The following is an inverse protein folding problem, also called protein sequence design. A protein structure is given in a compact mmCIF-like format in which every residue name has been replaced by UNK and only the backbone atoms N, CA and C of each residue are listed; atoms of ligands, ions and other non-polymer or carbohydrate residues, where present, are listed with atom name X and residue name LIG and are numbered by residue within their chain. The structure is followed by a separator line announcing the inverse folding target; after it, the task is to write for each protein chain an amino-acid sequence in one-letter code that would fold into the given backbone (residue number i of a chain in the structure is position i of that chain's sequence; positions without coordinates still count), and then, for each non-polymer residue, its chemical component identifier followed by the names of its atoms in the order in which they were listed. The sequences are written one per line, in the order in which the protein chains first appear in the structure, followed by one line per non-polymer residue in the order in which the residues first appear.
data_IF_234888715011
#
_entry.id   IF_234888715011
#
_cell.length_a   1.000
_cell.length_b   1.000
_cell.length_c   1.000
_cell.angle_alpha   90.00
_cell.angle_beta   90.00
_cell.angle_gamma   90.00
#
_symmetry.space_group_name_H-M   'P 1'
#
loop_
_entity.id
_entity.type
_entity.pdbx_description
1 polymer ?
#
# COMPACT_ATOMS: atom_id res chain seq x y z
N UNK A 1 35.48 34.01 -2.75
CA UNK A 1 34.53 33.56 -4.02
C UNK A 1 33.69 32.41 -3.42
N UNK A 2 32.38 32.42 -2.54
CA UNK A 2 32.31 30.90 -2.81
C UNK A 2 30.90 30.84 -4.05
N UNK A 3 31.77 29.98 -4.66
CA UNK A 3 31.09 29.27 -5.75
C UNK A 3 30.13 28.51 -5.41
N UNK A 4 29.08 28.98 -5.24
CA UNK A 4 27.27 28.09 -5.18
C UNK A 4 27.24 27.37 -6.14
N UNK A 5 27.71 26.25 -6.42
CA UNK A 5 27.24 25.14 -6.76
C UNK A 5 25.75 24.65 -6.52
N UNK A 6 24.70 25.41 -6.91
CA UNK A 6 23.41 24.81 -6.73
C UNK A 6 23.38 23.98 -8.25
N UNK A 7 23.17 22.67 -7.51
CA UNK A 7 22.74 21.94 -8.64
C UNK A 7 21.50 22.23 -9.56
N UNK A 8 21.71 21.39 -10.81
CA UNK A 8 19.96 21.83 -11.50
C UNK A 8 19.42 21.39 -10.83
N UNK A 9 18.34 22.58 -10.88
CA UNK A 9 17.00 21.71 -9.93
C UNK A 9 16.43 20.78 -10.37
N UNK A 10 16.17 20.15 -11.80
CA UNK A 10 15.91 18.44 -12.06
C UNK A 10 16.42 17.16 -11.33
N UNK A 11 17.65 17.84 -10.24
CA UNK A 11 18.48 17.05 -9.95
C UNK A 11 17.85 16.72 -8.34
N UNK A 12 17.62 17.84 -7.84
CA UNK A 12 16.69 17.72 -6.65
C UNK A 12 15.45 17.85 -6.60
N UNK A 13 14.43 17.28 -7.27
CA UNK A 13 13.15 17.27 -7.33
C UNK A 13 12.85 16.13 -7.81
N UNK A 14 11.95 15.61 -7.35
CA UNK A 14 11.03 14.79 -7.97
C UNK A 14 10.86 14.65 -9.33
N UNK A 15 10.76 14.26 -10.80
CA UNK A 15 10.04 14.01 -11.93
C UNK A 15 8.56 13.71 -11.62
N UNK A 16 7.71 14.51 -13.03
CA UNK A 16 6.57 14.04 -12.99
C UNK A 16 6.07 12.70 -13.10
N UNK A 17 7.02 11.81 -13.81
CA UNK A 17 6.99 10.32 -14.09
C UNK A 17 7.02 9.08 -12.41
N UNK A 18 8.16 10.18 -11.89
CA UNK A 18 8.15 9.78 -10.18
C UNK A 18 7.38 9.88 -9.25
N UNK A 19 6.46 11.06 -9.26
CA UNK A 19 5.70 11.31 -8.71
C UNK A 19 4.30 10.57 -8.74
N UNK A 20 4.12 10.25 -10.03
CA UNK A 20 3.26 9.36 -10.38
C UNK A 20 3.39 7.78 -9.88
N UNK A 21 4.87 7.34 -9.99
CA UNK A 21 4.88 6.06 -9.00
C UNK A 21 5.10 6.23 -7.56
N UNK A 22 5.23 7.17 -6.70
CA UNK A 22 5.32 7.25 -5.62
C UNK A 22 3.41 7.36 -5.32
N UNK A 23 2.54 7.76 -6.03
CA UNK A 23 1.45 8.06 -6.00
C UNK A 23 0.69 6.61 -6.13
N UNK A 24 0.97 5.78 -7.17
CA UNK A 24 0.68 4.88 -7.12
C UNK A 24 0.80 3.74 -6.25
N UNK A 25 2.04 3.60 -5.76
CA UNK A 25 2.63 3.04 -4.50
C UNK A 25 2.06 2.97 -3.48
N UNK A 26 1.31 4.25 -2.98
CA UNK A 26 0.66 4.72 -2.04
C UNK A 26 -0.66 4.21 -1.88
N UNK A 27 -1.14 3.91 -3.20
CA UNK A 27 -2.57 3.55 -3.67
C UNK A 27 -2.51 1.92 -3.58
N UNK A 28 -1.32 1.48 -4.33
CA UNK A 28 -1.25 -0.30 -4.17
C UNK A 28 -0.83 -0.90 -2.22
N UNK A 29 -0.16 0.50 -1.55
CA UNK A 29 -0.40 0.03 -0.47
C UNK A 29 -1.59 0.20 0.39
N UNK A 30 -2.44 1.20 0.21
CA UNK A 30 -3.70 1.41 0.38
C UNK A 30 -4.76 0.33 0.40
N UNK A 31 -4.41 -0.66 -0.90
CA UNK A 31 -5.25 -1.66 -1.54
C UNK A 31 -4.87 -2.67 -0.74
N UNK A 32 -3.73 -2.89 -0.66
CA UNK A 32 -2.94 -3.91 0.09
C UNK A 32 -3.09 -4.29 1.33
N UNK A 33 -2.68 -3.08 1.96
CA UNK A 33 -3.41 -3.01 3.79
C UNK A 33 -4.40 -2.91 3.96
N UNK A 34 -5.43 -2.52 3.48
CA UNK A 34 -6.91 -2.29 3.74
C UNK A 34 -7.02 -0.62 4.84
N UNK A 35 -6.03 -0.20 4.62
CA UNK A 35 -6.03 0.91 5.20
C UNK A 35 -5.39 2.35 4.43
N UNK A 36 -5.88 3.40 5.47
CA UNK A 36 -5.80 4.61 4.10
C UNK A 36 -4.03 4.78 4.28
N UNK A 37 -3.22 4.33 2.81
CA UNK A 37 -2.06 5.12 2.69
C UNK A 37 -1.38 6.69 2.50
N UNK A 38 -1.02 7.45 3.15
CA UNK A 38 -0.55 8.35 2.51
C UNK A 38 0.60 8.23 1.93
N UNK A 39 1.09 9.51 1.05
CA UNK A 39 2.53 10.01 0.40
C UNK A 39 2.14 11.56 0.49
N UNK A 40 3.49 11.92 1.19
CA UNK A 40 3.76 13.28 1.17
C UNK A 40 4.45 13.56 0.54
N UNK A 41 4.94 15.02 -0.44
CA UNK A 41 6.37 15.06 -0.80
C UNK A 41 7.17 16.42 -0.35
N UNK A 42 7.60 16.79 0.37
CA UNK A 42 8.57 17.77 1.59
C UNK A 42 9.97 18.05 1.18
N UNK A 43 10.43 19.13 1.16
CA UNK A 43 11.60 19.84 0.83
C UNK A 43 12.83 19.46 1.98
N UNK A 44 13.53 18.93 2.01
CA UNK A 44 14.56 19.06 2.54
C UNK A 44 15.34 21.00 3.04
N UNK A 45 16.01 21.49 3.91
CA UNK A 45 17.07 22.55 3.73
C UNK A 45 17.53 22.72 2.87
N UNK A 46 18.02 21.81 2.22
CA UNK A 46 19.32 21.71 1.03
C UNK A 46 18.68 21.90 -0.54
N UNK A 47 16.85 22.21 -0.09
CA UNK A 47 16.09 22.23 -1.42
C UNK A 47 16.15 20.68 -2.27
N UNK A 48 16.44 19.42 -1.84
CA UNK A 48 16.37 18.21 -2.04
C UNK A 48 15.02 18.02 -1.69
N UNK A 49 13.86 17.29 -2.70
CA UNK A 49 12.71 16.82 -2.64
C UNK A 49 12.77 15.47 -1.77
N UNK A 50 11.69 15.05 -0.88
CA UNK A 50 11.46 14.03 -0.32
C UNK A 50 10.29 13.19 -0.34
N UNK A 51 9.96 11.98 -0.25
CA UNK A 51 8.83 11.49 -0.25
C UNK A 51 8.58 10.64 1.24
N UNK A 52 7.29 11.13 1.88
CA UNK A 52 7.15 10.30 3.65
C UNK A 52 6.21 9.09 2.78
N UNK A 53 6.22 8.06 3.82
CA UNK A 53 5.02 7.21 3.66
C UNK A 53 4.38 7.19 4.87
N UNK A 54 3.00 6.98 5.14
CA UNK A 54 2.44 6.78 6.74
C UNK A 54 0.98 6.18 6.10
N UNK A 55 0.76 5.47 7.19
CA UNK A 55 -0.34 5.08 7.08
C UNK A 55 -1.16 5.63 8.16
N UNK A 56 -2.86 6.20 7.44
CA UNK A 56 -3.44 7.33 8.69
C UNK A 56 -4.05 6.35 9.16
N UNK A 57 -4.09 6.77 10.88
CA UNK A 57 -4.73 6.08 12.19
C UNK A 57 -6.34 6.67 11.82
N UNK A 58 -6.91 5.53 12.49
CA UNK A 58 -8.67 5.62 12.61
C UNK A 58 -8.52 6.94 13.37
N UNK A 59 -9.08 7.68 13.74
CA UNK A 59 -9.66 9.51 14.72
C UNK A 59 -10.60 8.49 15.75
N UNK A 60 -11.39 7.19 15.85
CA UNK A 60 -12.31 6.52 15.97
C UNK A 60 -11.46 4.91 17.14
N UNK A 61 -10.66 5.33 17.60
CA UNK A 61 -9.26 5.14 18.61
C UNK A 61 -8.68 3.18 18.23
N UNK A 62 -8.24 3.42 17.33
CA UNK A 62 -7.10 2.57 16.87
C UNK A 62 -5.90 2.99 18.11
N UNK A 63 -5.98 2.46 19.48
CA UNK A 63 -3.82 2.81 19.90
C UNK A 63 -3.85 2.56 19.25
N UNK A 64 -2.51 3.28 18.43
CA UNK A 64 -1.76 2.96 17.94
C UNK A 64 -0.32 2.57 19.24
N UNK A 65 0.21 1.33 18.37
CA UNK A 65 1.31 1.17 19.33
C UNK A 65 2.29 2.03 19.43
N UNK A 66 2.35 2.62 20.89
CA UNK A 66 3.01 3.37 21.29
C UNK A 66 4.80 3.75 20.79
N UNK A 67 4.91 2.01 20.42
CA UNK A 67 6.40 2.15 19.79
C UNK A 67 6.23 2.76 18.66
N UNK A 68 5.70 2.50 17.60
CA UNK A 68 5.86 3.11 16.06
C UNK A 68 6.16 4.51 16.12
N UNK A 69 6.63 5.41 15.01
CA UNK A 69 6.93 6.31 15.18
C UNK A 69 6.17 6.96 14.22
N UNK A 70 5.11 8.28 14.80
CA UNK A 70 4.61 8.90 13.88
C UNK A 70 4.69 10.21 13.64
N UNK A 71 4.15 10.72 12.18
CA UNK A 71 4.26 11.97 11.38
C UNK A 71 2.66 12.29 10.79
N UNK A 72 2.50 13.67 10.88
CA UNK A 72 1.19 14.44 10.79
C UNK A 72 1.83 14.59 8.85
N UNK A 73 0.49 14.27 8.00
CA UNK A 73 0.89 14.25 6.94
C UNK A 73 -0.70 15.06 6.41
N UNK A 74 -0.58 16.08 5.55
CA UNK A 74 -1.48 16.73 5.06
C UNK A 74 -2.14 18.37 5.71
N UNK A 75 -2.96 18.49 5.58
CA UNK A 75 -3.17 19.80 6.02
C UNK A 75 -2.92 20.86 4.86
N UNK A 76 -3.39 22.58 5.21
CA UNK A 76 -2.76 23.29 4.48
C UNK A 76 -1.06 23.91 3.81
N UNK A 77 -1.29 23.34 2.52
CA UNK A 77 0.20 23.72 2.10
C UNK A 77 1.04 21.99 1.82
N UNK A 78 0.13 21.28 2.52
CA UNK A 78 0.99 20.12 2.29
C UNK A 78 0.70 19.37 0.74
N UNK A 79 1.75 18.66 0.15
CA UNK A 79 1.72 18.04 -1.34
C UNK A 79 1.72 16.51 -1.15
N UNK A 80 0.32 16.10 -1.20
CA UNK A 80 -0.03 14.85 -0.81
C UNK A 80 -0.08 14.45 -2.27
N UNK A 81 0.46 12.88 -2.34
CA UNK A 81 -0.08 12.11 -3.55
C UNK A 81 -1.15 11.33 -3.89
N UNK A 82 -1.41 10.90 -4.67
CA UNK A 82 -2.52 9.26 -5.36
C UNK A 82 -4.02 9.65 -4.48
N UNK A 83 -4.37 8.98 -4.34
CA UNK A 83 -6.13 8.44 -4.27
C UNK A 83 -6.13 8.78 -2.39
N UNK A 84 -4.95 9.25 -2.04
CA UNK A 84 -4.93 9.12 -0.41
C UNK A 84 -5.72 8.29 0.54
N UNK A 85 -5.60 6.89 0.01
CA UNK A 85 -6.90 5.91 0.76
C UNK A 85 -8.28 6.03 0.60
N UNK A 86 -8.89 7.14 0.05
CA UNK A 86 -10.19 8.05 -0.06
C UNK A 86 -10.30 8.68 1.18
N UNK A 87 -9.03 9.31 1.60
CA UNK A 87 -9.83 9.92 3.12
C UNK A 87 -10.13 11.27 2.44
N UNK A 88 -11.41 11.72 2.94
CA UNK A 88 -11.88 13.38 2.68
C UNK A 88 -10.92 14.42 3.35
N UNK A 89 -10.71 15.17 2.59
CA UNK A 89 -10.40 16.97 2.42
C UNK A 89 -8.96 16.74 3.30
N UNK A 90 -7.96 15.86 3.17
CA UNK A 90 -6.59 16.31 3.18
C UNK A 90 -5.74 16.99 2.78
N UNK A 91 -6.52 17.91 2.00
CA UNK A 91 -5.90 20.07 1.85
C UNK A 91 -6.12 20.71 2.90
N UNK A 92 -7.15 20.39 3.67
CA UNK A 92 -7.29 21.09 5.30
C UNK A 92 -7.15 20.57 6.23
N UNK A 93 -7.07 19.72 6.43
CA UNK A 93 -6.57 18.65 7.76
C UNK A 93 -5.67 17.74 7.69
N UNK A 94 -4.73 17.73 8.46
CA UNK A 94 -3.61 16.93 9.27
C UNK A 94 -4.02 15.62 9.72
N UNK A 95 -3.50 14.42 9.40
CA UNK A 95 -3.65 13.22 9.76
C UNK A 95 -2.27 12.69 10.34
N UNK A 96 -3.04 12.27 11.50
CA UNK A 96 -1.62 11.65 12.14
C UNK A 96 -1.74 10.22 11.68
N UNK A 97 -0.39 9.76 11.44
CA UNK A 97 -0.19 8.63 10.44
C UNK A 97 1.40 7.44 11.16
N UNK A 98 1.07 6.23 11.11
CA UNK A 98 2.28 6.15 11.60
C UNK A 98 3.09 5.89 10.63
N UNK A 99 4.51 6.66 10.60
CA UNK A 99 5.39 6.80 9.63
C UNK A 99 5.80 5.54 9.09
N UNK A 100 5.98 4.79 7.92
CA UNK A 100 6.64 3.51 7.05
C UNK A 100 7.73 3.75 7.07
N UNK A 101 7.98 4.49 6.31
CA UNK A 101 9.52 5.04 5.13
C UNK A 101 9.43 5.92 4.42
N UNK A 102 10.54 6.56 4.64
CA UNK A 102 10.80 7.50 3.08
C UNK A 102 11.63 7.81 2.20
N UNK A 103 12.21 8.50 1.16
CA UNK A 103 12.69 7.97 -0.06
C UNK A 103 12.73 9.68 -0.28
N UNK A 104 14.31 9.61 -0.10
CA UNK A 104 15.05 11.31 0.04
C UNK A 104 15.88 10.90 -1.50
N UNK A 105 15.95 12.16 -1.98
CA UNK A 105 16.85 13.09 -3.09
C UNK A 105 17.99 12.86 -2.61
N UNK A 106 18.88 12.29 -3.18
CA UNK A 106 20.54 13.02 -2.68
C UNK A 106 21.22 13.22 -4.15
N UNK A 107 22.29 14.52 -4.15
CA UNK A 107 22.97 14.79 -5.19
C UNK A 107 24.43 14.01 -5.15
N UNK A 108 24.70 12.42 -4.40
CA UNK A 108 25.14 11.57 -4.93
C UNK A 108 25.47 11.04 -5.91
N UNK A 109 26.41 10.68 -7.03
CA UNK A 109 26.52 9.93 -8.29
C UNK A 109 26.38 8.27 -7.41
N UNK A 110 25.17 8.33 -8.37
CA UNK A 110 24.91 6.53 -8.31
C UNK A 110 23.81 6.08 -7.33
N UNK A 111 23.52 7.34 -6.68
CA UNK A 111 22.48 7.47 -5.34
C UNK A 111 21.67 8.09 -4.77
N UNK A 112 20.93 8.76 -6.27
CA UNK A 112 19.80 9.38 -6.56
C UNK A 112 18.85 9.42 -5.51
N UNK A 113 18.60 7.87 -5.35
CA UNK A 113 17.28 8.07 -4.22
C UNK A 113 17.69 7.30 -3.38
N UNK A 114 17.46 7.21 -1.74
CA UNK A 114 18.07 7.11 -0.54
C UNK A 114 16.67 6.24 0.01
N UNK A 115 16.74 5.45 0.40
CA UNK A 115 15.08 4.47 1.18
C UNK A 115 15.72 4.94 2.58
N UNK A 116 14.58 5.38 3.71
CA UNK A 116 14.95 5.74 5.17
C UNK A 116 13.58 4.63 5.72
N UNK A 117 14.13 4.07 6.35
CA UNK A 117 13.49 3.12 7.65
C UNK A 117 12.56 3.76 8.30
N UNK A 118 12.04 3.10 9.13
CA UNK A 118 11.06 3.25 10.72
C UNK A 118 12.03 4.56 11.35
N UNK A 119 13.27 4.06 11.54
CA UNK A 119 14.32 4.44 12.47
C UNK A 119 14.61 6.23 11.93
N UNK A 120 14.56 6.47 10.81
CA UNK A 120 14.81 6.94 10.03
C UNK A 120 16.31 7.19 9.16
N UNK A 121 16.67 5.66 9.58
CA UNK A 121 18.26 5.43 8.91
C UNK A 121 18.49 4.93 7.44
N UNK A 122 19.05 5.07 6.98
CA UNK A 122 19.40 4.67 5.17
C UNK A 122 19.67 3.36 4.89
N UNK A 123 18.35 2.35 4.63
CA UNK A 123 18.15 0.76 4.54
C UNK A 123 18.73 0.67 3.00
N UNK A 124 18.45 1.28 1.99
CA UNK A 124 18.81 1.30 0.42
C UNK A 124 19.24 2.58 0.16
N UNK A 125 19.87 2.62 -1.25
CA UNK A 125 19.90 3.33 -2.34
C UNK A 125 19.95 3.14 -3.85
N UNK A 126 19.68 3.70 -4.68
CA UNK A 126 19.35 3.50 -6.17
C UNK A 126 19.52 4.76 -7.04
N UNK A 127 19.77 4.51 -7.57
CA UNK A 127 19.51 5.48 -9.26
C UNK A 127 18.11 5.69 -9.95
N UNK A 128 17.48 4.58 -9.72
CA UNK A 128 16.19 4.46 -10.24
C UNK A 128 15.42 4.41 -9.05
N UNK A 129 13.99 5.27 -8.92
CA UNK A 129 13.27 4.82 -8.21
C UNK A 129 12.80 3.29 -7.78
N UNK A 130 12.27 2.51 -9.26
CA UNK A 130 11.90 1.65 -8.80
C UNK A 130 12.14 0.47 -8.42
N UNK A 131 13.88 0.25 -7.66
CA UNK A 131 14.35 -0.50 -7.47
C UNK A 131 13.96 -0.25 -5.49
N UNK A 132 13.14 0.99 -4.86
CA UNK A 132 13.08 0.79 -3.75
C UNK A 132 12.06 0.96 -3.49
N UNK A 133 10.99 1.00 -4.82
CA UNK A 133 9.51 0.75 -4.58
C UNK A 133 9.05 -0.64 -4.13
N UNK A 134 8.20 -1.19 -2.93
CA UNK A 134 8.10 -2.60 -2.59
C UNK A 134 6.94 -3.31 -4.01
N UNK A 135 6.25 -2.71 -4.82
CA UNK A 135 6.02 -3.29 -5.73
C UNK A 135 6.88 -2.54 -7.18
N UNK A 136 6.86 -3.73 -8.18
CA UNK A 136 7.47 -3.66 -8.99
C UNK A 136 6.41 -2.81 -10.29
N UNK A 137 5.80 -1.65 -10.28
CA UNK A 137 5.07 -0.95 -11.75
C UNK A 137 5.51 -1.23 -13.27
N UNK A 138 5.71 -2.89 -13.33
CA UNK A 138 5.46 -3.57 -14.75
C UNK A 138 4.64 -3.12 -15.40
N UNK A 139 4.78 -2.49 -16.64
CA UNK A 139 3.51 -2.41 -17.62
C UNK A 139 2.90 -3.47 -18.06
N UNK A 140 3.61 -4.46 -17.84
CA UNK A 140 2.99 -6.52 -17.87
C UNK A 140 1.33 -6.24 -17.38
N UNK A 141 0.59 -6.17 -18.37
CA UNK A 141 -0.44 -6.53 -17.18
C UNK A 141 -0.55 -8.08 -16.33
N UNK A 142 -1.13 -7.79 -15.33
CA UNK A 142 -0.99 -9.37 -14.61
C UNK A 142 -2.12 -10.22 -15.84
N UNK A 143 -1.42 -11.33 -16.22
CA UNK A 143 -2.03 -12.56 -16.51
C UNK A 143 -3.23 -13.10 -16.05
N UNK A 144 -4.21 -12.48 -16.80
CA UNK A 144 -5.52 -13.32 -15.57
C UNK A 144 -5.60 -14.73 -15.60
N UNK A 145 -5.29 -15.57 -14.44
CA UNK A 145 -5.12 -16.90 -14.29
C UNK A 145 -6.46 -17.04 -14.18
N UNK A 146 -6.80 -17.29 -15.09
CA UNK A 146 -8.52 -18.02 -15.32
C UNK A 146 -8.66 -19.09 -14.24
N UNK A 147 -8.84 -19.19 -13.38
CA UNK A 147 -9.10 -20.33 -12.15
C UNK A 147 -10.05 -21.12 -13.16
N UNK A 148 -9.80 -22.13 -13.68
CA UNK A 148 -10.85 -23.28 -14.28
C UNK A 148 -11.23 -23.91 -13.14
N UNK A 149 -12.82 -23.39 -13.19
CA UNK A 149 -13.86 -24.35 -12.83
C UNK A 149 -13.71 -25.73 -13.58
N UNK A 150 -13.40 -26.29 -12.96
CA UNK A 150 -13.67 -28.10 -13.23
C UNK A 150 -15.13 -28.51 -12.56
N UNK A 151 -16.04 -28.14 -13.35
CA UNK A 151 -17.46 -28.32 -12.94
C UNK A 151 -17.45 -29.90 -13.49
N UNK A 152 -17.48 -30.80 -12.52
CA UNK A 152 -17.29 -31.74 -12.41
C UNK A 152 -18.98 -32.53 -12.97
N UNK A 153 -19.81 -32.43 -13.56
CA UNK A 153 -20.97 -32.88 -13.82
C UNK A 153 -21.29 -34.21 -13.83
N UNK A 154 -20.95 -35.19 -12.75
CA UNK A 154 -21.20 -36.36 -13.28
C UNK A 154 -22.68 -36.96 -12.72
N UNK A 155 -23.53 -36.79 -13.62
CA UNK A 155 -25.03 -37.52 -13.57
C UNK A 155 -24.74 -39.08 -14.73
N UNK A 156 -24.90 -40.23 -13.81
CA UNK A 156 -25.79 -41.04 -14.70
C UNK A 156 -25.67 -42.56 -13.89
N UNK A 157 -26.16 -42.76 -12.63
CA UNK A 157 -27.15 -44.15 -12.77
C UNK A 157 -26.76 -45.63 -12.76
N UNK A 158 -26.88 -46.11 -11.95
CA UNK A 158 -27.50 -47.97 -12.25
C UNK A 158 -28.09 -48.09 -11.07
N UNK A 159 -29.51 -48.42 -11.31
CA UNK A 159 -30.28 -49.33 -10.59
C UNK A 159 -29.85 -50.87 -10.31
N UNK A 160 -30.14 -51.05 -8.99
CA UNK A 160 -30.17 -52.29 -8.23
C UNK A 160 -31.24 -52.83 -7.28
N UNK A 161 -32.45 -54.08 -7.45
CA UNK A 161 -33.30 -54.11 -7.22
C UNK A 161 -33.02 -55.29 -5.70
N UNK A 162 -33.56 -54.79 -4.35
CA UNK A 162 -34.06 -55.82 -3.85
C UNK A 162 -33.20 -57.16 -3.06
N UNK A 163 -32.86 -57.20 -2.10
CA UNK A 163 -33.70 -57.57 -0.64
C UNK A 163 -32.85 -57.40 1.02
N UNK A 164 -34.07 -57.43 1.25
CA UNK A 164 -34.45 -57.93 2.83
C UNK A 164 -33.11 -57.88 3.89
N UNK A 165 -33.27 -56.82 4.80
CA UNK A 165 -33.86 -57.98 6.38
C UNK A 165 -33.15 -56.10 7.68
N UNK A 166 -34.33 -56.25 8.28
CA UNK A 166 -34.14 -55.93 10.17
C UNK A 166 -33.15 -54.72 10.42
N UNK A 167 -33.79 -53.81 10.62
CA UNK A 167 -33.24 -52.79 12.04
C UNK A 167 -34.71 -51.74 12.20
N UNK A 168 -35.39 -52.15 12.24
CA UNK A 168 -35.98 -51.46 13.74
C UNK A 168 -35.84 -50.13 13.46
N UNK A 169 -37.09 -49.26 13.71
CA UNK A 169 -37.96 -48.48 14.21
C UNK A 169 -37.13 -46.87 14.22
N UNK A 170 -38.00 -45.92 13.57
CA UNK A 170 -38.15 -44.75 14.02
C UNK A 170 -39.56 -44.16 13.62
N UNK A 171 -40.59 -44.23 14.66
CA UNK A 171 -41.48 -42.84 13.91
C UNK A 171 -40.82 -41.52 14.48
N UNK A 172 -41.43 -40.34 13.92
CA UNK A 172 -40.88 -39.02 14.27
C UNK A 172 -42.63 -38.71 14.33
N UNK A 173 -43.44 -39.02 15.59
CA UNK A 173 -43.90 -38.32 16.11
C UNK A 173 -43.97 -36.87 16.24
N UNK A 174 -45.10 -35.73 16.45
CA UNK A 174 -44.82 -34.56 16.13
C UNK A 174 -45.71 -33.62 17.05
N UNK A 175 -45.77 -32.05 17.20
CA UNK A 175 -46.11 -31.38 17.83
C UNK A 175 -46.06 -30.93 19.55
N UNK A 176 -45.29 -29.92 19.68
CA UNK A 176 -45.39 -28.40 19.85
C UNK A 176 -46.41 -28.37 21.14
N UNK A 177 -46.36 -27.47 22.20
CA UNK A 177 -47.05 -26.97 23.23
C UNK A 177 -45.83 -26.08 24.00
#
# INVERSE_FOLDING_TARGET
MSATHQPPASLSVFSTTELDMLAKTADAMSAYLGRPVLVEVGKAEEGTEWATFGVALDTDGDEADDDQPHVQMGGPGARLLGGRGGLPDSASQAYDCVYLWAVQITLVEGERFVKLDQEGEECAWSDELEDMLPFAFSDEAPEDEDEDDEDDDDDDNQDDPDDDALRRAVPPSPHRH
#
